data_IF_443802481378
#
_entry.id   IF_443802481378
#
_cell.length_a   1.000
_cell.length_b   1.000
_cell.length_c   1.000
_cell.angle_alpha   90.00
_cell.angle_beta   90.00
_cell.angle_gamma   90.00
#
_symmetry.space_group_name_H-M   'P 1'
#
loop_
_entity.id
_entity.type
_entity.pdbx_description
1 polymer ?
#
# COMPACT_ATOMS: atom_id res chain seq x y z
N UNK A 1 0.11 4.04 -4.65
CA UNK A 1 -1.31 4.91 -4.40
C UNK A 1 -2.36 4.42 -5.62
N UNK A 2 -3.83 4.34 -4.85
CA UNK A 2 -4.89 4.46 -5.70
C UNK A 2 -5.71 5.19 -6.08
N UNK A 3 -6.11 5.65 -7.50
CA UNK A 3 -6.63 6.22 -8.08
C UNK A 3 -7.82 6.00 -8.41
N UNK A 4 -9.17 7.51 -8.35
CA UNK A 4 -10.13 7.23 -9.45
C UNK A 4 -9.95 8.31 -10.15
N UNK A 5 -10.81 8.43 -11.27
CA UNK A 5 -10.91 9.53 -12.31
C UNK A 5 -11.18 10.72 -11.69
N UNK A 6 -11.10 11.04 -10.23
CA UNK A 6 -11.14 12.40 -9.55
C UNK A 6 -9.84 12.66 -8.94
N UNK A 7 -9.06 11.87 -8.25
CA UNK A 7 -8.07 11.69 -7.67
C UNK A 7 -7.73 10.73 -6.36
N UNK A 8 -6.54 10.95 -5.50
CA UNK A 8 -5.88 9.68 -4.57
C UNK A 8 -7.41 9.41 -3.64
N UNK A 9 -7.51 7.89 -4.42
CA UNK A 9 -8.69 7.45 -3.56
C UNK A 9 -8.09 6.71 -2.37
N UNK A 10 -6.71 6.57 -2.22
CA UNK A 10 -5.81 5.40 -0.76
C UNK A 10 -4.28 5.43 -1.42
N UNK A 11 -3.63 5.20 -0.07
CA UNK A 11 -2.34 5.26 -0.21
C UNK A 11 -1.73 4.03 0.83
N UNK A 12 -0.77 3.54 1.03
CA UNK A 12 -0.07 2.73 1.42
C UNK A 12 1.56 3.05 1.63
N UNK A 13 1.92 3.18 2.55
CA UNK A 13 3.27 3.42 2.83
C UNK A 13 4.31 2.07 3.46
N UNK A 14 5.45 2.28 2.91
CA UNK A 14 6.11 0.94 3.66
C UNK A 14 7.76 2.10 3.93
N UNK A 15 8.30 0.98 5.11
CA UNK A 15 9.66 1.63 5.50
C UNK A 15 10.30 0.43 5.52
N UNK A 16 11.53 0.80 4.63
CA UNK A 16 12.71 -0.87 5.16
C UNK A 16 13.41 -1.02 6.03
N UNK A 17 13.23 -1.52 6.62
CA UNK A 17 14.12 -2.52 7.87
C UNK A 17 15.05 -2.66 7.12
N UNK A 18 16.65 -2.08 7.10
CA UNK A 18 17.46 -2.88 7.35
C UNK A 18 18.12 -3.95 8.48
N UNK A 19 18.07 -3.80 9.37
CA UNK A 19 18.01 -4.19 10.54
C UNK A 19 17.66 -5.78 10.47
N UNK A 20 16.14 -5.99 10.26
CA UNK A 20 15.56 -7.08 10.06
C UNK A 20 15.75 -7.44 8.72
N UNK A 21 15.89 -6.94 7.44
CA UNK A 21 16.04 -7.62 6.47
C UNK A 21 14.12 -7.65 5.77
N UNK A 22 14.26 -7.11 6.00
CA UNK A 22 12.34 -6.37 6.30
C UNK A 22 11.75 -5.36 5.43
N UNK A 23 10.31 -5.38 5.68
CA UNK A 23 9.54 -4.40 4.86
C UNK A 23 8.29 -4.28 6.17
N UNK A 24 8.53 -2.88 6.86
CA UNK A 24 7.39 -2.55 7.66
C UNK A 24 6.34 -1.73 6.75
N UNK A 25 4.92 -2.10 7.21
CA UNK A 25 4.26 -1.65 6.41
C UNK A 25 3.78 -0.46 7.43
N UNK A 26 3.85 0.84 7.69
CA UNK A 26 3.74 2.07 8.36
C UNK A 26 2.27 2.95 8.16
N UNK A 27 1.16 2.44 7.18
CA UNK A 27 0.67 3.43 6.82
C UNK A 27 -0.23 2.80 5.35
N UNK A 28 -1.31 2.16 5.48
CA UNK A 28 -2.76 2.26 4.95
C UNK A 28 -4.06 2.68 4.94
N UNK A 29 -4.44 3.78 3.99
CA UNK A 29 -5.34 4.63 4.20
C UNK A 29 -6.39 4.45 2.92
N UNK A 30 -8.00 4.60 2.67
CA UNK A 30 -8.88 3.80 1.76
C UNK A 30 -9.94 5.02 2.22
N UNK A 31 -9.97 6.13 1.13
CA UNK A 31 -11.79 6.82 1.27
C UNK A 31 -12.46 6.17 1.71
N UNK A 32 -13.32 6.29 2.70
CA UNK A 32 -14.63 5.56 3.45
C UNK A 32 -15.53 5.19 1.94
N UNK A 33 -15.83 6.29 1.24
CA UNK A 33 -16.63 5.76 0.14
C UNK A 33 -16.05 4.55 -0.84
N UNK A 34 -14.69 4.38 -0.93
CA UNK A 34 -14.16 3.44 -1.47
C UNK A 34 -13.68 2.44 -0.95
N UNK A 35 -14.13 2.06 0.09
CA UNK A 35 -13.35 1.06 1.15
C UNK A 35 -14.67 -0.37 0.73
N UNK A 36 -14.41 -1.55 1.10
CA UNK A 36 -14.98 -2.54 0.76
C UNK A 36 -15.03 -3.07 -0.57
N UNK A 37 -14.54 -2.34 -1.58
CA UNK A 37 -14.75 -2.46 -2.73
C UNK A 37 -12.99 -3.22 -3.14
N UNK A 38 -12.17 -4.05 -1.79
CA UNK A 38 -11.06 -4.67 -2.20
C UNK A 38 -10.02 -3.37 -2.50
N UNK A 39 -9.63 -1.98 -2.37
CA UNK A 39 -8.91 -1.28 -2.63
C UNK A 39 -7.70 -1.27 -1.69
N UNK A 40 -8.22 -1.87 -0.72
CA UNK A 40 -6.48 -1.92 0.71
C UNK A 40 -5.90 -3.09 -0.12
N UNK A 41 -6.61 -4.34 -0.09
CA UNK A 41 -5.99 -5.49 -1.01
C UNK A 41 -5.14 -5.10 -1.96
N UNK A 42 -5.65 -4.79 -3.00
CA UNK A 42 -4.72 -4.23 -4.09
C UNK A 42 -3.66 -3.29 -3.50
N UNK A 43 -3.58 -2.47 -2.82
CA UNK A 43 -2.78 -1.94 -2.04
C UNK A 43 -1.78 -2.39 -1.41
N UNK A 44 -2.05 -3.40 -0.74
CA UNK A 44 -1.15 -4.12 0.10
C UNK A 44 -0.32 -5.34 -0.79
N UNK A 45 -1.43 -5.62 -2.12
CA UNK A 45 -0.50 -6.42 -2.46
C UNK A 45 1.11 -5.55 -3.31
N UNK A 46 0.18 -4.51 -3.90
CA UNK A 46 1.38 -3.69 -4.90
C UNK A 46 2.80 -3.56 -3.82
N UNK A 47 2.47 -3.08 -2.56
CA UNK A 47 3.42 -3.16 -1.70
C UNK A 47 4.31 -4.01 -1.63
N UNK A 48 3.76 -5.43 -1.20
CA UNK A 48 4.31 -6.72 -1.07
C UNK A 48 5.26 -6.96 -2.59
N UNK A 49 4.76 -6.91 -3.57
CA UNK A 49 5.17 -6.93 -4.91
C UNK A 49 6.48 -6.46 -4.88
N UNK A 50 6.57 -4.41 -4.60
CA UNK A 50 7.21 -3.99 -4.74
C UNK A 50 9.05 -4.29 -3.66
N UNK A 51 8.38 -4.43 -2.66
CA UNK A 51 9.12 -5.32 -1.47
C UNK A 51 10.04 -6.34 -1.65
N UNK A 52 9.37 -7.56 -2.36
CA UNK A 52 9.91 -8.37 -2.96
C UNK A 52 11.14 -8.54 -4.13
N UNK A 53 10.99 -7.36 -4.66
CA UNK A 53 12.03 -6.52 -5.45
C UNK A 53 13.37 -6.06 -5.19
N UNK A 54 12.97 -5.82 -3.78
CA UNK A 54 14.22 -4.81 -2.93
C UNK A 54 14.62 -5.77 -2.32
N UNK A 55 14.79 -7.02 -2.38
CA UNK A 55 15.05 -7.81 -1.69
C UNK A 55 16.34 -8.52 -2.59
#
# INVERSE_FOLDING_TARGET
>A
MALDGAGIIGFVGMEIDVQERGALLRSLYVEPQHRKANRGAQLVRAVEAEAATLG
#
